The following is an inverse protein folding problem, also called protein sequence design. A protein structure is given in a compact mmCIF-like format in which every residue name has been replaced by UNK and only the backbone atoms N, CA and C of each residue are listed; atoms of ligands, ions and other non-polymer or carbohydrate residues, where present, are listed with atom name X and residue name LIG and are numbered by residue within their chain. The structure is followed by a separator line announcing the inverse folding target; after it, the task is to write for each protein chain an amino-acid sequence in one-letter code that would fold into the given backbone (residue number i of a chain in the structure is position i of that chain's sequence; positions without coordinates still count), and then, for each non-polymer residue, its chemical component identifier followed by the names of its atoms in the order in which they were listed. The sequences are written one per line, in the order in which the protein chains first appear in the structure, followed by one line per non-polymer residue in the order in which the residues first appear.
data_IF_788196274588
#
_entry.id   IF_788196274588
#
_cell.length_a   1.000
_cell.length_b   1.000
_cell.length_c   1.000
_cell.angle_alpha   90.00
_cell.angle_beta   90.00
_cell.angle_gamma   90.00
#
_symmetry.space_group_name_H-M   'P 1'
#
loop_
_entity.id
_entity.type
_entity.pdbx_description
1 polymer ?
#
# COMPACT_ATOMS: atom_id res chain seq x y z
N UNK A 1 -10.27 -0.26 -25.64
CA UNK A 1 -9.88 -0.89 -26.68
C UNK A 1 -9.50 -2.16 -26.08
N UNK A 2 -10.63 -3.59 -26.60
CA UNK A 2 -9.14 -4.71 -26.08
C UNK A 2 -8.51 -5.01 -27.20
N UNK A 3 -7.46 -6.26 -27.28
CA UNK A 3 -6.53 -6.47 -28.60
C UNK A 3 -7.27 -6.87 -29.61
N UNK A 4 -8.59 -6.66 -29.49
CA UNK A 4 -9.31 -7.09 -30.68
C UNK A 4 -9.91 -5.86 -31.69
N UNK A 5 -9.33 -4.84 -31.23
CA UNK A 5 -10.11 -2.92 -31.24
C UNK A 5 -11.41 -2.97 -30.81
N UNK A 6 -11.93 -3.96 -30.08
CA UNK A 6 -13.84 -3.21 -29.50
C UNK A 6 -13.95 -2.97 -28.50
N UNK A 7 -15.09 -2.06 -28.00
CA UNK A 7 -15.43 -1.41 -26.63
C UNK A 7 -14.63 -2.44 -25.61
N UNK A 8 -13.59 -1.43 -24.60
CA UNK A 8 -12.96 -2.48 -23.66
C UNK A 8 -13.97 -2.51 -22.84
N UNK A 9 -15.73 -2.09 -22.28
CA UNK A 9 -16.37 -2.18 -21.47
C UNK A 9 -15.89 -1.54 -20.10
N UNK A 10 -14.94 -0.74 -19.46
CA UNK A 10 -14.14 0.23 -18.95
C UNK A 10 -15.07 1.28 -18.51
N UNK A 11 -16.34 1.37 -19.32
CA UNK A 11 -17.41 2.31 -18.90
C UNK A 11 -17.46 2.43 -16.84
N UNK A 12 -16.76 3.62 -16.22
CA UNK A 12 -17.44 3.75 -15.31
C UNK A 12 -18.21 4.97 -14.96
N UNK A 13 -19.25 5.24 -14.07
CA UNK A 13 -20.04 6.12 -13.69
C UNK A 13 -19.99 6.69 -12.18
N UNK A 14 -19.46 7.51 -12.01
CA UNK A 14 -19.25 8.13 -10.46
C UNK A 14 -19.11 9.30 -10.16
N UNK A 15 -19.61 9.59 -8.63
CA UNK A 15 -19.03 10.99 -8.45
C UNK A 15 -18.10 10.53 -6.95
N UNK A 16 -16.86 11.43 -7.03
CA UNK A 16 -15.94 11.74 -5.69
C UNK A 16 -15.84 12.97 -5.41
N UNK A 17 -16.04 13.06 -4.02
CA UNK A 17 -15.57 14.50 -3.86
C UNK A 17 -14.38 13.75 -1.87
N UNK A 18 -13.56 15.12 -2.08
CA UNK A 18 -12.61 15.33 -0.75
C UNK A 18 -12.07 16.33 -0.74
N UNK A 19 -11.40 16.48 0.52
CA UNK A 19 -11.13 17.56 1.20
C UNK A 19 -9.89 17.33 2.06
N UNK A 20 -8.60 18.17 1.97
CA UNK A 20 -7.70 18.38 2.60
C UNK A 20 -7.30 19.43 3.42
N UNK A 21 -7.14 19.55 4.57
CA UNK A 21 -6.78 20.45 5.29
C UNK A 21 -5.58 20.65 5.98
N UNK A 22 -4.81 21.13 5.62
CA UNK A 22 -3.47 21.64 6.01
C UNK A 22 -2.92 22.56 7.19
N UNK A 23 -2.57 22.47 8.51
CA UNK A 23 -1.72 23.28 9.52
C UNK A 23 -0.68 23.30 9.97
N UNK A 24 -0.15 23.96 10.08
CA UNK A 24 1.27 24.20 10.90
C UNK A 24 1.20 25.50 12.23
N UNK A 25 1.53 25.00 13.10
CA UNK A 25 0.93 25.32 14.58
C UNK A 25 2.82 25.67 15.10
N UNK A 26 3.69 26.36 15.21
CA UNK A 26 4.71 26.39 15.29
C UNK A 26 5.64 25.31 14.83
N UNK A 27 6.02 24.77 15.29
CA UNK A 27 6.59 23.29 15.06
C UNK A 27 5.66 22.12 14.49
N UNK A 28 4.88 21.94 14.77
CA UNK A 28 3.86 21.31 15.01
C UNK A 28 3.37 21.10 13.53
N UNK A 29 2.60 20.29 12.95
CA UNK A 29 1.89 20.26 11.52
C UNK A 29 1.13 18.69 11.93
N UNK A 30 -0.08 19.50 11.14
CA UNK A 30 -1.48 18.55 11.32
C UNK A 30 -1.94 18.50 9.85
N UNK A 31 -2.23 17.46 9.15
CA UNK A 31 -2.84 16.99 8.23
C UNK A 31 -3.90 16.28 8.60
N UNK A 32 -5.11 17.05 7.99
CA UNK A 32 -6.52 16.29 8.35
C UNK A 32 -7.02 16.40 6.82
N UNK A 33 -7.18 14.83 6.42
CA UNK A 33 -7.75 14.41 4.72
C UNK A 33 -8.44 13.60 4.66
N UNK A 34 -9.77 13.34 3.80
CA UNK A 34 -10.68 12.87 3.50
C UNK A 34 -11.51 12.74 2.22
N UNK A 35 -11.81 11.31 1.96
CA UNK A 35 -12.48 11.31 0.72
C UNK A 35 -13.92 10.37 0.25
N UNK A 36 -14.82 11.06 -0.24
CA UNK A 36 -15.85 9.97 -0.58
C UNK A 36 -15.74 9.37 -2.05
N UNK A 37 -16.53 8.49 -2.47
CA UNK A 37 -17.14 8.03 -3.63
C UNK A 37 -17.97 7.02 -3.82
N UNK A 38 -18.75 6.97 -4.94
CA UNK A 38 -19.71 6.18 -5.00
C UNK A 38 -19.93 6.11 -6.81
N UNK A 39 -19.43 4.98 -7.22
CA UNK A 39 -19.36 4.64 -8.75
C UNK A 39 -19.67 3.39 -8.73
N UNK A 40 -20.46 3.26 -10.47
CA UNK A 40 -20.73 1.94 -11.11
C UNK A 40 -19.80 1.45 -11.91
N UNK A 41 -19.56 0.49 -12.29
CA UNK A 41 -18.51 -0.30 -12.66
C UNK A 41 -18.83 -1.39 -13.41
N UNK A 42 -18.18 -1.16 -14.83
CA UNK A 42 -18.59 -3.04 -15.40
C UNK A 42 -17.22 -3.77 -15.71
N UNK A 43 -17.24 -3.99 -14.32
CA UNK A 43 -15.74 -5.15 -14.18
C UNK A 43 -15.99 -6.45 -15.21
N UNK A 44 -15.02 -6.35 -16.25
CA UNK A 44 -14.77 -7.44 -16.59
C UNK A 44 -13.49 -8.21 -16.95
N UNK A 45 -13.09 -8.43 -15.38
CA UNK A 45 -11.72 -9.46 -15.71
C UNK A 45 -12.08 -10.59 -15.66
N UNK A 46 -13.61 -10.98 -15.95
CA UNK A 46 -13.85 -12.40 -15.91
C UNK A 46 -15.00 -12.89 -17.31
N UNK A 47 -15.05 -11.97 -18.38
CA UNK A 47 -15.54 -11.56 -19.24
C UNK A 47 -17.42 -11.82 -19.30
N UNK A 48 -17.96 -11.63 -17.73
CA UNK A 48 -19.08 -11.34 -17.34
C UNK A 48 -19.95 -10.57 -17.34
N UNK A 49 -19.24 -9.13 -17.68
CA UNK A 49 -20.09 -7.82 -17.83
C UNK A 49 -21.18 -7.48 -16.74
N UNK A 50 -20.65 -7.76 -15.44
CA UNK A 50 -21.59 -7.68 -13.96
C UNK A 50 -21.33 -6.22 -13.63
N UNK A 51 -22.36 -5.45 -13.62
CA UNK A 51 -22.61 -4.55 -13.53
C UNK A 51 -22.35 -4.89 -11.43
N UNK A 52 -21.42 -3.55 -11.17
CA UNK A 52 -20.76 -3.41 -10.08
C UNK A 52 -20.86 -2.28 -9.65
N UNK A 53 -21.47 -2.25 -8.26
CA UNK A 53 -21.59 -0.80 -7.59
C UNK A 53 -20.29 -0.59 -6.72
N UNK A 54 -19.51 0.31 -6.32
CA UNK A 54 -17.95 0.72 -5.06
C UNK A 54 -18.58 1.93 -4.79
N UNK A 55 -18.66 1.98 -3.31
CA UNK A 55 -19.15 2.77 -2.77
C UNK A 55 -17.87 2.84 -1.37
N UNK A 56 -17.65 4.09 -1.14
CA UNK A 56 -16.50 4.55 0.49
C UNK A 56 -16.33 5.54 0.63
N UNK A 57 -15.26 5.55 1.58
CA UNK A 57 -14.43 6.82 2.26
C UNK A 57 -13.67 6.82 3.09
N UNK A 58 -13.25 7.51 3.60
CA UNK A 58 -12.04 7.98 4.62
C UNK A 58 -11.55 9.05 5.14
N UNK A 59 -11.11 8.62 6.15
CA UNK A 59 -10.45 10.10 6.85
C UNK A 59 -8.92 9.84 7.69
N UNK A 60 -8.17 10.72 7.39
CA UNK A 60 -6.92 10.88 7.25
C UNK A 60 -6.41 11.83 8.70
N UNK A 61 -5.90 11.30 9.86
CA UNK A 61 -5.31 12.22 10.61
C UNK A 61 -3.72 12.35 10.66
N UNK A 62 -2.87 12.90 9.92
CA UNK A 62 -1.50 13.05 10.72
C UNK A 62 -1.11 14.18 11.28
N UNK A 63 -0.19 13.91 12.13
CA UNK A 63 0.40 15.35 13.22
C UNK A 63 1.79 14.63 13.06
N UNK A 64 2.50 15.42 12.56
CA UNK A 64 4.04 15.59 12.76
C UNK A 64 4.33 16.95 13.50
N UNK A 65 5.49 16.34 14.72
CA UNK A 65 6.30 17.19 14.93
C UNK A 65 7.61 17.36 15.59
N UNK A 66 8.58 18.07 15.80
CA UNK A 66 10.22 17.82 16.39
C UNK A 66 9.95 17.19 17.95
N UNK A 67 9.97 16.35 18.33
CA UNK A 67 10.62 15.36 19.27
C UNK A 67 12.03 15.05 19.76
N UNK A 68 12.84 15.82 20.70
CA UNK A 68 13.73 15.45 21.07
C UNK A 68 14.82 16.12 19.74
N UNK A 69 15.73 14.99 19.69
CA UNK A 69 17.01 15.01 18.32
C UNK A 69 16.58 14.65 17.04
N UNK A 70 14.85 14.72 16.95
CA UNK A 70 14.50 14.11 16.02
C UNK A 70 12.82 14.47 15.25
N UNK A 71 11.95 13.90 14.63
CA UNK A 71 10.79 13.99 14.43
C UNK A 71 10.16 12.58 14.38
N UNK A 72 8.36 13.31 15.42
CA UNK A 72 7.95 12.06 15.38
C UNK A 72 6.66 12.30 14.76
N UNK A 73 5.83 11.28 14.13
CA UNK A 73 4.55 11.43 13.40
C UNK A 73 3.44 10.42 13.92
N UNK A 74 2.62 10.80 14.08
CA UNK A 74 1.13 9.95 14.79
C UNK A 74 0.13 9.76 12.90
N UNK A 75 -0.41 8.93 12.89
CA UNK A 75 -1.22 8.56 11.76
C UNK A 75 -2.20 7.72 12.44
N UNK A 76 -3.81 8.63 11.92
CA UNK A 76 -4.60 7.50 12.51
C UNK A 76 -5.56 7.67 11.14
N UNK A 77 -6.34 6.80 10.99
CA UNK A 77 -7.23 6.68 9.52
C UNK A 77 -7.84 5.49 10.06
N UNK A 78 -9.40 5.95 9.01
CA UNK A 78 -10.84 5.10 8.96
C UNK A 78 -10.90 5.25 7.58
N UNK A 79 -11.22 3.63 7.01
CA UNK A 79 -11.74 4.03 5.79
C UNK A 79 -12.91 2.66 5.31
N UNK A 80 -14.12 3.00 4.91
CA UNK A 80 -15.50 2.00 4.60
C UNK A 80 -15.56 2.19 2.84
N UNK A 81 -15.59 1.19 2.92
CA UNK A 81 -15.80 0.46 1.42
C UNK A 81 -16.92 -0.53 1.51
N UNK A 82 -17.78 -0.68 0.24
CA UNK A 82 -18.33 -1.65 -0.20
C UNK A 82 -18.54 -1.84 -1.32
N UNK A 83 -18.56 -3.50 -1.87
CA UNK A 83 -18.85 -3.42 -3.09
C UNK A 83 -19.92 -4.47 -3.20
N UNK A 84 -21.07 -4.09 -4.54
CA UNK A 84 -22.07 -4.72 -4.71
C UNK A 84 -22.15 -5.15 -5.61
N UNK A 85 -22.30 -6.54 -5.77
CA UNK A 85 -22.25 -6.96 -7.04
C UNK A 85 -23.49 -8.09 -7.37
N UNK A 86 -24.30 -8.51 -8.01
CA UNK A 86 -25.35 -9.69 -8.12
C UNK A 86 -25.50 -10.71 -7.21
N UNK A 87 -26.24 -10.87 -6.43
CA UNK A 87 -26.15 -11.46 -5.09
C UNK A 87 -24.92 -12.11 -4.01
N UNK A 88 -24.04 -10.93 -4.25
CA UNK A 88 -22.68 -10.65 -3.66
C UNK A 88 -22.63 -9.50 -2.95
N UNK A 89 -22.07 -9.08 -2.06
CA UNK A 89 -21.91 -7.77 -0.95
C UNK A 89 -20.82 -8.15 -0.47
N UNK A 90 -19.59 -7.23 -0.80
CA UNK A 90 -18.26 -7.27 0.54
C UNK A 90 -19.13 -5.96 1.32
N UNK A 91 -18.59 -5.96 2.42
CA UNK A 91 -18.08 -4.65 3.02
C UNK A 91 -17.17 -5.01 4.02
N UNK A 92 -16.24 -3.69 4.61
CA UNK A 92 -15.06 -3.31 5.00
C UNK A 92 -14.78 -2.09 5.60
N UNK A 93 -15.09 -2.19 7.22
CA UNK A 93 -14.54 -1.17 7.91
C UNK A 93 -13.16 -1.35 8.07
N UNK A 94 -12.20 -0.10 8.01
CA UNK A 94 -10.70 -0.69 8.36
C UNK A 94 -10.43 0.62 9.19
N UNK A 95 -9.70 0.20 10.31
CA UNK A 95 -8.86 1.28 11.34
C UNK A 95 -7.68 1.29 11.41
N UNK A 96 -6.71 2.27 11.30
CA UNK A 96 -5.12 2.08 11.39
C UNK A 96 -4.70 2.91 12.51
N UNK A 97 -4.12 2.59 13.36
CA UNK A 97 -3.25 3.98 14.13
C UNK A 97 -1.59 3.32 14.32
N UNK A 98 -0.76 4.40 13.86
CA UNK A 98 0.86 4.14 13.63
C UNK A 98 1.57 5.20 13.99
N UNK A 99 2.57 5.33 14.85
CA UNK A 99 3.67 5.88 15.34
C UNK A 99 5.13 5.68 14.50
N UNK A 100 5.65 6.60 14.55
CA UNK A 100 6.99 6.85 14.29
C UNK A 100 7.93 7.73 14.68
N UNK A 101 8.88 7.37 14.86
CA UNK A 101 10.15 8.56 15.11
C UNK A 101 11.33 8.04 14.53
N UNK A 102 11.47 9.32 14.03
CA UNK A 102 13.03 9.14 13.17
C UNK A 102 14.24 10.24 14.74
N UNK A 103 14.89 9.77 14.56
CA UNK A 103 15.75 10.32 15.09
C UNK A 103 17.65 9.95 14.86
N UNK A 104 18.15 11.59 14.56
CA UNK A 104 19.34 11.40 14.51
C UNK A 104 20.30 11.64 15.42
N UNK A 105 21.35 10.88 15.77
CA UNK A 105 22.53 10.83 16.97
C UNK A 105 23.89 10.39 16.78
N UNK A 106 25.09 11.30 16.81
CA UNK A 106 25.95 10.90 15.97
C UNK A 106 25.94 10.34 15.15
N UNK A 107 27.01 9.12 14.79
CA UNK A 107 26.75 7.88 13.58
C UNK A 107 25.31 7.42 13.16
N UNK A 108 24.31 7.71 14.06
CA UNK A 108 23.10 6.56 14.14
C UNK A 108 22.01 7.42 13.22
N UNK A 109 20.97 7.11 12.75
CA UNK A 109 19.84 7.50 12.31
C UNK A 109 19.14 6.63 12.03
N UNK A 110 18.30 6.32 13.38
CA UNK A 110 17.51 5.57 13.94
C UNK A 110 16.01 5.86 13.37
N UNK A 111 15.12 4.62 12.81
CA UNK A 111 13.63 5.09 12.83
C UNK A 111 13.25 3.83 13.69
N UNK A 112 11.98 4.23 14.52
CA UNK A 112 11.19 3.60 15.49
C UNK A 112 10.01 3.90 14.74
N UNK A 113 9.00 2.27 14.77
CA UNK A 113 7.61 2.40 14.81
C UNK A 113 6.76 1.52 15.41
N UNK A 114 5.68 1.94 15.32
CA UNK A 114 4.62 0.62 15.92
C UNK A 114 3.06 0.94 15.03
N UNK A 115 2.88 0.12 14.91
CA UNK A 115 1.27 0.38 14.07
C UNK A 115 0.08 -0.47 14.88
N UNK A 116 -0.76 -0.68 14.80
CA UNK A 116 -1.98 -1.36 14.51
C UNK A 116 -3.61 -0.89 14.15
N UNK A 117 -3.90 -2.35 13.35
CA UNK A 117 -4.73 -1.91 12.32
C UNK A 117 -5.70 -3.02 13.23
N UNK A 118 -6.89 -2.82 12.44
CA UNK A 118 -8.52 -3.78 12.76
C UNK A 118 -9.18 -3.46 11.66
N UNK A 119 -9.80 -4.35 10.77
CA UNK A 119 -10.43 -4.83 9.39
C UNK A 119 -11.71 -5.40 10.35
N UNK A 120 -13.11 -4.92 10.01
CA UNK A 120 -14.19 -5.63 10.09
C UNK A 120 -14.83 -6.00 8.26
N UNK A 121 -14.52 -7.16 8.45
CA UNK A 121 -14.85 -7.87 6.76
C UNK A 121 -15.89 -8.50 6.96
N UNK A 122 -16.63 -8.08 5.97
CA UNK A 122 -18.09 -9.22 5.68
C UNK A 122 -18.03 -9.56 3.93
N UNK A 123 -18.60 -10.92 3.94
CA UNK A 123 -18.24 -11.07 2.50
C UNK A 123 -19.56 -12.22 1.87
N UNK A 124 -20.90 -11.58 1.61
CA UNK A 124 -21.83 -12.64 1.74
C UNK A 124 -21.92 -12.89 0.18
N UNK A 125 -21.70 -14.06 -0.57
CA UNK A 125 -22.08 -14.62 -1.50
C UNK A 125 -23.16 -15.60 -2.37
N UNK A 126 -23.29 -15.70 -3.05
CA UNK A 126 -24.93 -16.25 -3.79
C UNK A 126 -25.18 -17.94 -2.98
N UNK A 127 -26.33 -17.93 -2.80
CA UNK A 127 -27.04 -19.32 -1.87
C UNK A 127 -26.42 -20.59 -3.20
N UNK A 128 -25.12 -21.18 -2.33
CA UNK A 128 -24.65 -22.55 -3.02
C UNK A 128 -23.60 -22.21 -3.77
N UNK A 129 -23.15 -21.24 -4.15
CA UNK A 129 -21.87 -20.66 -4.90
C UNK A 129 -20.91 -20.78 -3.55
N UNK A 130 -19.26 -20.03 -4.05
CA UNK A 130 -18.44 -19.67 -3.51
C UNK A 130 -18.68 -18.39 -2.35
N UNK A 131 -18.29 -19.12 -0.76
CA UNK A 131 -18.63 -18.20 0.23
C UNK A 131 -17.23 -18.34 0.93
N UNK A 132 -17.09 -17.41 2.31
CA UNK A 132 -16.04 -17.19 2.66
C UNK A 132 -16.54 -17.55 4.61
N UNK A 133 -16.37 -18.72 4.92
CA UNK A 133 -16.48 -18.86 6.19
C UNK A 133 -15.09 -18.54 7.34
N UNK A 134 -15.49 -17.56 8.08
CA UNK A 134 -16.82 -16.83 8.65
C UNK A 134 -17.14 -16.02 7.65
N UNK A 135 -18.59 -15.83 7.40
CA UNK A 135 -18.82 -14.34 6.71
C UNK A 135 -18.76 -13.11 7.37
N UNK A 136 -18.31 -12.78 8.41
CA UNK A 136 -18.28 -11.57 9.34
C UNK A 136 -16.86 -11.99 9.79
N UNK A 137 -15.99 -11.06 9.43
CA UNK A 137 -14.41 -11.00 10.70
C UNK A 137 -13.97 -10.01 10.70
N UNK A 138 -13.35 -10.09 11.97
CA UNK A 138 -12.52 -8.82 12.36
C UNK A 138 -11.11 -9.44 11.98
N UNK A 139 -10.36 -8.91 11.64
CA UNK A 139 -9.46 -9.41 11.48
C UNK A 139 -8.24 -8.26 12.19
N UNK A 140 -7.28 -8.40 12.67
CA UNK A 140 -6.52 -7.24 13.13
C UNK A 140 -4.46 -7.50 12.81
N UNK A 141 -3.93 -6.39 12.71
CA UNK A 141 -2.53 -6.63 12.25
C UNK A 141 -1.75 -5.60 13.53
N UNK A 142 -0.96 -6.43 13.97
CA UNK A 142 0.05 -5.07 15.13
C UNK A 142 1.41 -5.43 14.56
N UNK A 143 2.29 -4.20 14.57
CA UNK A 143 3.91 -4.19 14.02
C UNK A 143 4.61 -3.47 15.12
N UNK A 144 5.83 -3.86 15.28
CA UNK A 144 6.51 -3.10 15.46
C UNK A 144 7.96 -3.07 15.02
N UNK A 145 8.80 -2.46 14.33
CA UNK A 145 10.39 -1.63 13.76
C UNK A 145 10.81 -0.94 14.32
N UNK A 146 11.99 -1.09 13.98
CA UNK A 146 13.23 -0.71 13.98
C UNK A 146 14.20 -0.79 12.75
N UNK A 147 14.70 0.41 12.53
CA UNK A 147 16.14 0.34 11.64
C UNK A 147 17.27 1.55 12.03
N UNK A 148 18.08 1.15 11.89
CA UNK A 148 19.23 1.73 12.20
C UNK A 148 20.16 2.07 10.91
N UNK A 149 20.55 3.15 10.16
CA UNK A 149 21.30 3.88 9.58
C UNK A 149 22.70 3.73 9.94
N UNK A 150 23.70 3.10 10.41
CA UNK A 150 25.09 3.47 11.20
C UNK A 150 25.96 3.98 10.19
N UNK A 151 26.58 5.07 9.86
CA UNK A 151 27.76 5.57 9.38
C UNK A 151 29.24 4.80 10.03
N UNK A 152 29.65 3.81 9.47
CA UNK A 152 30.39 3.19 10.21
C UNK A 152 31.96 3.77 9.54
N UNK A 153 31.94 4.47 8.60
CA UNK A 153 32.90 5.69 8.44
C UNK A 153 32.22 7.05 7.10
N UNK A 154 32.20 7.81 6.52
CA UNK A 154 32.52 8.83 5.74
C UNK A 154 31.91 8.21 4.54
N UNK A 155 32.30 6.94 4.24
CA UNK A 155 32.31 6.37 2.85
C UNK A 155 31.29 4.93 2.94
N UNK A 156 31.00 4.53 4.51
CA UNK A 156 30.28 3.24 4.69
C UNK A 156 29.24 3.32 5.37
N UNK A 157 28.05 2.44 5.31
CA UNK A 157 27.17 2.78 5.89
C UNK A 157 26.71 1.25 5.93
N UNK A 158 26.04 0.30 7.12
CA UNK A 158 25.46 -0.17 7.60
C UNK A 158 24.01 0.03 7.98
N UNK A 159 23.46 -0.55 7.25
CA UNK A 159 21.85 -0.35 7.88
C UNK A 159 21.57 -1.46 8.25
N UNK A 160 21.19 -1.32 9.61
CA UNK A 160 20.50 -2.98 10.38
C UNK A 160 18.92 -2.90 10.73
N UNK A 161 18.00 -3.14 10.37
CA UNK A 161 16.21 -3.46 10.25
C UNK A 161 15.84 -4.68 10.93
N UNK A 162 15.04 -5.05 11.70
CA UNK A 162 14.12 -5.61 12.56
C UNK A 162 12.27 -5.46 12.43
N UNK A 163 11.54 -5.96 11.69
CA UNK A 163 10.04 -5.65 12.19
C UNK A 163 9.72 -7.07 12.82
N UNK A 164 8.75 -6.99 13.95
CA UNK A 164 7.93 -7.57 13.88
C UNK A 164 6.46 -7.40 13.60
N UNK A 165 5.93 -8.73 13.78
CA UNK A 165 4.21 -8.27 12.87
C UNK A 165 3.30 -9.68 13.60
N UNK A 166 2.29 -8.74 14.16
CA UNK A 166 1.09 -10.25 14.78
C UNK A 166 0.14 -10.34 13.96
N UNK A 167 -0.51 -11.08 13.46
CA UNK A 167 -1.61 -10.85 12.61
C UNK A 167 -2.49 -11.93 12.59
N UNK A 168 -3.97 -11.91 12.29
CA UNK A 168 -5.22 -12.73 13.06
C UNK A 168 -5.13 -13.94 11.85
N UNK A 169 -4.16 -14.41 10.64
CA UNK A 169 -3.77 -15.70 9.97
C UNK A 169 -2.79 -16.34 10.28
N UNK A 170 -1.70 -16.02 10.20
CA UNK A 170 -0.21 -16.70 10.71
C UNK A 170 0.41 -16.34 12.42
N UNK A 171 -0.21 -15.37 13.04
CA UNK A 171 0.13 -15.22 14.58
C UNK A 171 1.15 -13.73 14.62
N UNK A 172 2.38 -15.08 13.98
CA UNK A 172 3.34 -13.79 14.59
C UNK A 172 4.72 -14.40 13.17
N UNK A 173 5.66 -13.25 12.90
CA UNK A 173 6.31 -12.92 12.01
C UNK A 173 7.36 -12.08 12.48
N UNK A 174 8.67 -12.45 11.85
CA UNK A 174 9.67 -11.81 12.61
C UNK A 174 10.55 -11.73 11.00
N UNK A 175 10.80 -10.01 10.77
CA UNK A 175 11.24 -9.34 9.07
C UNK A 175 12.46 -8.92 9.83
N UNK A 176 14.01 -9.81 10.23
CA UNK A 176 15.49 -8.62 9.66
C UNK A 176 15.61 -8.03 8.53
N UNK A 177 16.57 -7.41 8.57
CA UNK A 177 17.36 -7.16 7.73
C UNK A 177 18.34 -6.82 7.56
N UNK A 178 19.63 -6.65 6.78
CA UNK A 178 20.87 -6.35 6.87
C UNK A 178 21.55 -5.62 5.47
N UNK A 179 21.78 -4.11 5.69
CA UNK A 179 22.27 -3.79 4.37
C UNK A 179 24.06 -3.14 4.77
N UNK A 180 25.03 -3.38 3.59
CA UNK A 180 26.09 -2.77 4.03
C UNK A 180 26.05 -2.03 2.32
N UNK A 181 26.37 -0.46 2.23
CA UNK A 181 26.42 0.12 1.45
C UNK A 181 28.03 1.32 1.37
N UNK A 182 28.75 1.22 0.42
CA UNK A 182 29.94 1.61 0.44
C UNK A 182 29.85 2.68 -0.71
N UNK A 183 30.34 3.81 -0.36
CA UNK A 183 30.14 4.72 -1.30
C UNK A 183 31.77 5.28 -2.23
N UNK A 184 31.95 4.87 -2.87
CA UNK A 184 33.24 4.84 -3.39
C UNK A 184 34.19 5.99 -4.11
N UNK A 185 35.19 6.44 -4.17
CA UNK A 185 35.72 7.68 -4.51
C UNK A 185 35.27 7.47 -5.94
N UNK A 186 34.92 8.70 -6.38
CA UNK A 186 34.58 8.84 -7.60
C UNK A 186 33.08 9.13 -7.77
N UNK A 187 32.06 8.65 -6.85
CA UNK A 187 30.48 8.87 -6.57
C UNK A 187 29.81 7.35 -6.54
N UNK A 188 30.70 6.59 -7.08
CA UNK A 188 29.90 4.93 -7.50
C UNK A 188 29.59 4.27 -6.00
N UNK A 189 28.99 3.67 -5.95
CA UNK A 189 28.45 3.22 -4.91
C UNK A 189 28.24 1.31 -5.09
N UNK A 190 28.82 0.29 -4.30
CA UNK A 190 28.48 -0.94 -3.94
C UNK A 190 27.73 -0.99 -2.70
N UNK A 191 26.91 -2.41 -2.82
CA UNK A 191 26.10 -2.74 -1.70
C UNK A 191 25.64 -4.47 -1.97
N UNK A 192 25.90 -4.78 -0.92
CA UNK A 192 24.62 -6.21 -0.38
C UNK A 192 23.88 -6.05 0.83
N UNK A 193 23.14 -6.54 0.33
CA UNK A 193 21.89 -6.85 1.34
C UNK A 193 21.66 -8.43 1.37
N UNK A 194 20.99 -8.83 2.59
CA UNK A 194 20.57 -9.64 3.02
C UNK A 194 19.22 -9.38 3.81
N UNK A 195 17.66 -10.00 3.55
CA UNK A 195 16.80 -9.36 3.98
C UNK A 195 15.64 -10.72 3.83
N UNK A 196 14.56 -10.99 5.45
CA UNK A 196 13.82 -11.69 5.56
C UNK A 196 12.25 -11.22 5.21
N UNK A 197 11.34 -11.57 4.41
CA UNK A 197 10.17 -11.19 3.72
C UNK A 197 9.36 -12.17 4.42
N UNK A 198 8.00 -12.33 4.43
CA UNK A 198 6.64 -13.17 4.57
C UNK A 198 5.76 -12.82 3.44
N UNK A 199 4.39 -13.46 2.96
CA UNK A 199 3.35 -12.77 2.56
C UNK A 199 2.06 -13.57 3.31
N UNK A 200 1.64 -12.91 3.94
CA UNK A 200 0.88 -12.98 4.88
C UNK A 200 -0.51 -13.61 4.21
N UNK A 201 -1.17 -14.77 4.73
CA UNK A 201 -2.21 -15.35 4.47
C UNK A 201 -3.86 -14.52 3.97
N UNK A 202 -4.83 -14.50 2.96
CA UNK A 202 -5.65 -13.91 2.93
C UNK A 202 -6.72 -14.30 3.47
N UNK A 203 -8.29 -13.55 3.76
CA UNK A 203 -9.48 -14.01 3.80
C UNK A 203 -10.04 -15.35 2.89
N UNK A 204 -9.46 -15.20 1.11
CA UNK A 204 -9.94 -16.41 0.18
C UNK A 204 -9.40 -17.33 0.67
N UNK A 205 -7.81 -17.44 0.98
CA UNK A 205 -6.99 -18.72 1.17
C UNK A 205 -6.93 -19.38 2.77
N UNK A 206 -7.80 -18.76 3.65
CA UNK A 206 -8.06 -19.36 4.83
C UNK A 206 -9.55 -19.70 4.91
N UNK A 207 -10.24 -19.00 4.26
CA UNK A 207 -11.77 -18.89 4.35
C UNK A 207 -12.47 -19.52 2.97
N UNK A 208 -12.37 -19.47 2.04
CA UNK A 208 -12.77 -19.67 0.72
C UNK A 208 -13.45 -21.01 0.78
N UNK A 209 -14.90 -21.66 0.60
CA UNK A 209 -15.09 -22.84 0.69
C UNK A 209 -15.93 -22.37 -0.81
N UNK A 210 -15.34 -23.25 -2.04
CA UNK A 210 -16.38 -23.62 -3.27
C UNK A 210 -16.28 -25.40 -2.54
N UNK A 211 -18.43 -25.41 -2.30
CA UNK A 211 -18.73 -26.40 -2.50
C UNK A 211 -18.80 -27.86 -3.51
N UNK A 212 -17.60 -29.22 -2.69
CA UNK A 212 -17.17 -30.15 -3.67
C UNK A 212 -15.82 -29.92 -4.35
N UNK A 213 -15.56 -28.67 -4.22
CA UNK A 213 -14.42 -28.35 -5.02
C UNK A 213 -13.08 -27.69 -4.42
N UNK A 214 -13.00 -26.94 -3.65
CA UNK A 214 -12.41 -26.44 -3.03
C UNK A 214 -13.17 -26.20 -1.16
N UNK A 215 -11.83 -25.95 -0.40
CA UNK A 215 -11.95 -25.60 0.69
C UNK A 215 -10.74 -24.87 1.54
N UNK A 216 -10.84 -23.55 2.33
CA UNK A 216 -9.74 -22.96 2.67
C UNK A 216 -9.04 -23.93 3.63
N UNK A 217 -7.63 -23.60 3.32
CA UNK A 217 -6.71 -25.02 4.44
C UNK A 217 -6.10 -24.17 5.50
N UNK A 218 -5.26 -24.65 6.11
CA UNK A 218 -4.72 -23.97 7.04
C UNK A 218 -3.22 -23.57 6.70
N UNK A 219 -3.48 -22.39 5.72
CA UNK A 219 -2.38 -21.96 4.76
C UNK A 219 -1.70 -20.72 5.98
N UNK A 220 -0.39 -21.13 5.61
CA UNK A 220 0.15 -20.21 6.82
C UNK A 220 0.88 -19.25 5.59
N UNK A 221 2.14 -18.45 6.01
CA UNK A 221 2.68 -17.37 5.55
C UNK A 221 3.95 -17.71 4.61
N UNK A 222 3.84 -17.87 3.81
CA UNK A 222 5.00 -17.71 2.34
C UNK A 222 6.56 -16.57 3.33
N UNK A 223 7.51 -17.43 2.85
CA UNK A 223 8.84 -17.20 3.39
C UNK A 223 9.55 -16.33 2.35
N UNK A 224 10.04 -15.45 2.48
CA UNK A 224 11.50 -15.28 1.66
C UNK A 224 12.91 -15.00 2.03
N UNK A 225 13.84 -15.78 2.36
CA UNK A 225 14.89 -15.33 2.29
C UNK A 225 16.05 -14.81 0.90
N UNK A 226 15.95 -13.39 1.13
CA UNK A 226 16.58 -12.63 -0.11
C UNK A 226 17.88 -12.32 0.03
N UNK A 227 18.75 -12.50 -1.14
CA UNK A 227 20.29 -11.92 -0.81
C UNK A 227 20.16 -10.71 -2.09
N UNK A 228 21.49 -9.89 -2.12
CA UNK A 228 21.09 -9.05 -2.85
C UNK A 228 22.69 -8.80 -2.56
N UNK A 229 23.43 -7.77 -4.04
CA UNK A 229 24.25 -7.93 -4.56
C UNK A 229 24.18 -6.52 -5.50
N UNK A 230 25.01 -5.48 -5.59
CA UNK A 230 25.05 -4.11 -6.67
C UNK A 230 26.06 -3.42 -6.70
N UNK A 231 25.66 -2.62 -7.67
CA UNK A 231 26.89 -1.78 -7.83
C UNK A 231 26.28 -0.46 -8.78
N UNK A 232 26.33 0.75 -8.53
CA UNK A 232 25.89 1.87 -9.38
C UNK A 232 27.22 2.45 -9.87
N UNK A 233 27.33 2.70 -10.76
CA UNK A 233 28.75 3.47 -11.27
C UNK A 233 27.90 4.78 -12.00
N UNK A 234 28.61 5.97 -11.89
CA UNK A 234 28.44 7.26 -12.61
C UNK A 234 29.62 7.75 -13.61
N UNK A 235 29.57 6.79 -14.84
CA UNK A 235 30.87 7.08 -15.67
C UNK A 235 30.43 8.68 -16.43
N UNK A 236 29.73 9.25 -16.52
CA UNK A 236 29.64 10.55 -16.45
C UNK A 236 28.76 11.14 -15.88
N UNK A 237 28.99 12.40 -15.21
CA UNK A 237 28.22 13.47 -14.53
C UNK A 237 26.79 13.18 -14.93
N UNK A 238 26.15 13.08 -16.00
CA UNK A 238 25.05 12.78 -16.55
C UNK A 238 24.41 11.27 -16.99
N UNK A 239 25.30 10.18 -16.58
CA UNK A 239 24.64 9.22 -16.54
C UNK A 239 24.97 8.34 -15.56
N UNK A 240 23.76 7.76 -15.31
CA UNK A 240 24.04 6.59 -14.21
C UNK A 240 23.66 5.29 -15.05
N UNK A 241 24.34 4.01 -14.24
CA UNK A 241 24.57 3.06 -14.57
C UNK A 241 24.17 2.00 -13.22
N UNK A 242 23.60 1.03 -13.26
CA UNK A 242 23.13 0.32 -11.73
C UNK A 242 23.29 -1.31 -11.96
N UNK A 243 23.84 -2.17 -11.62
CA UNK A 243 23.85 -3.50 -11.89
C UNK A 243 23.36 -4.02 -10.57
N UNK A 244 22.04 -5.15 -10.34
CA UNK A 244 21.66 -5.53 -9.40
C UNK A 244 22.03 -7.01 -9.57
N UNK A 245 22.56 -8.38 -8.78
CA UNK A 245 22.35 -9.59 -8.85
C UNK A 245 21.66 -9.76 -7.23
N UNK A 246 20.56 -10.81 -7.31
CA UNK A 246 19.69 -11.55 -6.69
C UNK A 246 19.57 -12.60 -6.68
N UNK A 247 19.50 -13.51 -5.22
CA UNK A 247 19.57 -14.53 -4.96
C UNK A 247 18.47 -15.16 -3.70
N UNK A 248 17.14 -15.38 -3.91
CA UNK A 248 16.01 -15.56 -3.48
C UNK A 248 15.80 -16.91 -2.87
N UNK A 249 15.14 -17.29 -1.80
CA UNK A 249 14.60 -18.69 -1.49
C UNK A 249 13.56 -18.53 -0.76
N UNK A 250 13.01 -19.01 -1.11
CA UNK A 250 11.32 -19.15 -0.65
C UNK A 250 11.50 -20.56 -0.19
N UNK A 251 10.58 -20.20 0.95
CA UNK A 251 10.12 -21.36 1.74
C UNK A 251 8.30 -21.25 2.46
N UNK A 252 7.49 -22.53 2.14
CA UNK A 252 6.41 -22.14 2.44
C UNK A 252 5.41 -21.94 1.42
N UNK A 253 5.93 -21.89 0.17
CA UNK A 253 5.14 -21.42 -1.17
C UNK A 253 3.71 -21.94 -1.74
N UNK A 254 2.96 -21.18 -1.55
CA UNK A 254 1.50 -22.07 -2.07
C UNK A 254 1.27 -22.86 -3.05
N UNK A 255 1.38 -23.99 -2.48
CA UNK A 255 0.27 -25.11 -3.04
C UNK A 255 -0.84 -25.64 -3.00
N UNK A 256 -1.50 -26.47 -3.60
CA UNK A 256 -3.14 -27.01 -3.96
C UNK A 256 -3.16 -28.56 -3.00
N UNK A 257 -3.15 -28.88 -1.90
CA UNK A 257 -3.35 -30.36 -2.31
C UNK A 257 -4.52 -30.99 -2.06
N UNK A 258 -4.72 -32.18 -2.58
CA UNK A 258 -5.64 -32.93 -3.25
C UNK A 258 -6.26 -33.61 -1.67
N UNK A 259 -7.75 -34.00 -1.38
CA UNK A 259 -8.22 -34.94 -0.34
C UNK A 259 -7.57 -36.12 -0.54
N UNK A 260 -7.06 -37.15 0.26
CA UNK A 260 -6.42 -38.29 0.21
C UNK A 260 -7.40 -39.43 -0.59
N UNK A 261 -8.65 -39.42 -0.16
CA UNK A 261 -9.69 -40.82 -0.31
C UNK A 261 -10.04 -39.80 -1.95
N UNK A 262 -11.05 -38.89 -1.92
CA UNK A 262 -11.41 -38.27 -2.63
C UNK A 262 -11.46 -37.68 -3.96
N UNK A 263 -9.77 -37.34 -3.81
CA UNK A 263 -9.11 -36.39 -4.75
C UNK A 263 -9.58 -34.57 -4.55
N UNK A 264 -10.79 -34.22 -4.06
CA UNK A 264 -11.51 -33.37 -3.95
C UNK A 264 -12.61 -32.97 -2.74
N UNK A 265 -12.52 -32.21 -1.88
CA UNK A 265 -12.12 -31.13 -2.13
C UNK A 265 -10.68 -30.64 -2.44
N UNK A 266 -10.17 -29.47 -2.85
CA UNK A 266 -8.60 -29.07 -2.76
C UNK A 266 -8.65 -28.54 -1.69
N UNK A 267 -7.33 -28.33 -1.17
CA UNK A 267 -7.16 -26.91 0.33
C UNK A 267 -5.60 -26.39 -0.14
N UNK A 268 -5.91 -25.25 0.17
CA UNK A 268 -5.03 -24.26 -0.10
C UNK A 268 -4.13 -24.82 0.78
N UNK A 269 -2.36 -25.24 0.45
CA UNK A 269 -1.36 -25.22 1.80
C UNK A 269 -0.30 -25.24 1.41
N UNK A 270 0.96 -24.87 1.92
CA UNK A 270 2.16 -24.01 1.78
C UNK A 270 3.48 -25.10 1.91
N UNK A 271 3.15 -26.48 0.76
CA UNK A 271 4.20 -27.16 0.97
C UNK A 271 5.30 -27.58 -0.27
N UNK A 272 5.13 -25.90 -0.68
CA UNK A 272 6.53 -25.41 -2.14
C UNK A 272 7.52 -24.97 -0.97
N UNK A 273 8.49 -25.33 -2.18
CA UNK A 273 9.95 -24.99 -1.58
C UNK A 273 10.35 -24.00 -2.97
N UNK A 274 11.10 -23.08 -3.33
CA UNK A 274 11.67 -22.75 -4.36
C UNK A 274 12.84 -21.42 -4.22
N UNK A 275 13.57 -21.66 -5.52
CA UNK A 275 14.90 -20.55 -5.45
C UNK A 275 14.82 -19.90 -6.99
N UNK A 276 14.79 -18.55 -6.69
CA UNK A 276 15.24 -17.78 -7.84
C UNK A 276 16.44 -16.44 -8.10
N UNK A 277 16.98 -16.73 -9.16
CA UNK A 277 18.47 -15.74 -9.10
C UNK A 277 18.52 -15.33 -10.85
N UNK A 278 18.78 -13.91 -10.34
CA UNK A 278 18.50 -13.06 -11.56
C UNK A 278 20.33 -12.05 -11.69
N UNK A 279 19.53 -11.52 -12.80
CA UNK A 279 20.70 -9.81 -12.81
C UNK A 279 19.91 -8.68 -13.68
N UNK A 280 19.34 -7.77 -12.58
CA UNK A 280 19.13 -7.13 -13.47
C UNK A 280 19.94 -5.51 -13.80
N UNK A 281 19.48 -4.79 -14.80
CA UNK A 281 20.85 -3.50 -15.32
C UNK A 281 19.77 -2.12 -15.45
N UNK A 282 19.91 -0.99 -14.86
CA UNK A 282 19.29 -0.04 -15.09
C UNK A 282 20.48 1.12 -15.45
N UNK A 283 19.76 1.61 -16.59
CA UNK A 283 20.56 2.97 -17.18
C UNK A 283 20.02 3.97 -17.28
N UNK A 284 20.41 5.76 -16.81
CA UNK A 284 19.70 6.69 -17.60
C UNK A 284 20.96 7.76 -17.67
N UNK A 285 20.49 8.87 -18.92
CA UNK A 285 21.29 9.96 -19.23
C UNK A 285 20.52 10.95 -18.97
N UNK A 286 20.71 11.68 -18.60
CA UNK A 286 20.02 13.47 -18.72
C UNK A 286 20.81 14.32 -20.12
N UNK A 287 20.41 13.92 -21.04
CA UNK A 287 20.17 14.89 -22.40
C UNK A 287 20.51 16.09 -21.91
N UNK A 288 19.72 16.89 -21.45
CA UNK A 288 19.23 18.43 -20.69
C UNK A 288 18.86 18.60 -19.86
N UNK A 289 18.97 19.65 -19.03
CA UNK A 289 18.32 19.72 -17.18
C UNK A 289 16.30 19.49 -17.32
N UNK A 290 15.81 19.46 -18.51
CA UNK A 290 15.09 18.83 -18.71
C UNK A 290 14.55 17.71 -19.11
N UNK A 291 15.56 17.00 -19.78
CA UNK A 291 15.14 15.46 -20.98
C UNK A 291 15.53 14.70 -20.23
N UNK A 292 15.61 13.20 -19.11
CA UNK A 292 16.18 12.38 -18.96
C UNK A 292 15.60 11.17 -20.01
N UNK A 293 16.21 10.69 -20.58
CA UNK A 293 16.39 9.19 -20.86
C UNK A 293 16.83 7.93 -20.27
N UNK A 294 15.99 6.63 -20.27
CA UNK A 294 16.30 5.98 -18.78
C UNK A 294 15.39 4.75 -19.23
N UNK A 295 16.06 2.98 -19.16
CA UNK A 295 15.44 2.05 -19.94
C UNK A 295 15.48 0.82 -18.49
N UNK A 296 14.78 0.35 -18.70
CA UNK A 296 14.42 -0.71 -17.62
C UNK A 296 14.10 -2.15 -18.79
N UNK A 297 14.63 -3.21 -18.18
CA UNK A 297 14.51 -4.69 -18.78
C UNK A 297 13.80 -5.32 -17.79
N UNK A 298 12.94 -6.21 -18.09
CA UNK A 298 12.13 -7.51 -18.18
C UNK A 298 11.07 -7.22 -16.66
N UNK A 299 9.93 -7.35 -17.07
CA UNK A 299 8.74 -8.12 -15.87
C UNK A 299 7.80 -8.76 -15.98
N UNK A 300 7.58 -9.61 -15.77
CA UNK A 300 7.10 -10.81 -15.13
C UNK A 300 5.49 -10.82 -15.52
N UNK A 301 5.02 -11.85 -16.14
CA UNK A 301 2.88 -11.30 -16.69
C UNK A 301 2.66 -11.81 -15.06
N UNK A 302 2.71 -11.96 -13.97
CA UNK A 302 2.06 -12.57 -12.93
C UNK A 302 1.23 -11.56 -12.30
N UNK A 303 0.23 -11.78 -11.87
CA UNK A 303 -1.05 -11.03 -11.30
C UNK A 303 -0.32 -10.34 -9.63
N UNK A 304 -0.32 -8.99 -10.10
CA UNK A 304 -0.04 -8.55 -8.84
C UNK A 304 -0.19 -8.56 -7.17
N UNK A 305 0.29 -9.35 -6.71
CA UNK A 305 -0.42 -9.48 -4.88
C UNK A 305 0.60 -9.51 -4.26
N UNK A 306 1.99 -9.53 -4.98
CA UNK A 306 3.32 -9.25 -3.74
C UNK A 306 3.93 -7.95 -4.03
N UNK A 307 3.46 -6.95 -4.49
CA UNK A 307 3.92 -5.55 -4.39
C UNK A 307 2.97 -4.39 -3.49
N UNK A 308 3.93 -4.25 -2.51
CA UNK A 308 3.80 -3.77 -0.96
C UNK A 308 3.32 -2.25 -1.50
N UNK A 309 2.25 -1.30 -1.27
CA UNK A 309 1.83 -0.47 -1.88
C UNK A 309 1.45 0.56 -0.84
N UNK A 310 2.13 1.49 -0.71
CA UNK A 310 1.96 2.29 0.56
C UNK A 310 1.29 3.33 0.61
N UNK A 311 0.98 4.68 1.44
CA UNK A 311 0.58 5.53 1.23
C UNK A 311 1.00 6.68 1.80
N UNK A 312 1.90 7.16 2.57
CA UNK A 312 2.27 7.54 3.77
C UNK A 312 3.06 6.86 4.96
N UNK A 313 3.30 5.55 4.26
CA UNK A 313 3.75 4.34 5.56
C UNK A 313 2.44 3.61 5.53
N UNK A 314 1.63 3.55 5.34
CA UNK A 314 0.01 3.29 5.44
C UNK A 314 0.07 2.02 4.28
N UNK A 315 -0.49 0.29 4.25
CA UNK A 315 -0.48 -0.09 3.75
C UNK A 315 -1.83 -0.07 2.69
N UNK A 316 -1.93 0.20 1.91
CA UNK A 316 -3.16 -0.04 0.94
C UNK A 316 -4.14 -1.39 0.52
N UNK A 317 -3.22 -2.50 1.19
CA UNK A 317 -3.80 -4.05 0.45
C UNK A 317 -5.03 -4.04 1.34
N UNK A 318 -5.71 -4.60 0.22
CA UNK A 318 -7.35 -5.06 1.04
C UNK A 318 -6.72 -6.80 1.31
N UNK A 319 -7.50 -6.81 2.81
CA UNK A 319 -7.50 -8.13 3.49
C UNK A 319 -8.25 -9.28 2.68
N UNK A 320 -9.05 -9.10 1.78
CA UNK A 320 -9.49 -9.92 0.64
C UNK A 320 -8.59 -10.86 -0.05
N UNK A 321 -7.78 -10.26 -1.11
CA UNK A 321 -7.07 -11.01 -2.24
C UNK A 321 -5.57 -10.41 -1.89
N UNK A 322 -5.16 -9.43 -0.93
CA UNK A 322 -3.83 -9.01 -1.05
C UNK A 322 -3.48 -7.97 -2.27
N UNK A 323 -4.60 -7.69 -2.77
CA UNK A 323 -4.12 -6.27 -3.51
C UNK A 323 -4.58 -5.02 -3.69
N UNK A 324 -4.72 -4.08 -4.36
CA UNK A 324 -4.76 -2.59 -4.54
C UNK A 324 -5.53 -2.83 -5.30
N UNK A 325 -7.28 -2.19 -4.61
CA UNK A 325 -8.55 -1.79 -6.10
C UNK A 325 -8.53 -0.19 -5.96
N UNK A 326 -7.63 0.06 -7.19
CA UNK A 326 -6.90 1.84 -7.22
C UNK A 326 -7.95 2.31 -7.51
N UNK A 327 -9.37 1.94 -8.37
CA UNK A 327 -10.75 2.61 -8.92
C UNK A 327 -11.35 2.93 -7.50
N UNK A 328 -10.57 2.06 -5.93
CA UNK A 328 -11.09 2.75 -5.03
C UNK A 328 -9.94 3.92 -4.02
N UNK A 329 -9.06 4.32 -4.84
CA UNK A 329 -7.92 5.16 -4.26
C UNK A 329 -7.77 6.61 -5.22
N UNK A 330 -8.12 7.90 -4.55
CA UNK A 330 -8.32 9.22 -5.85
C UNK A 330 -7.21 10.04 -4.59
N UNK A 331 -5.84 9.74 -5.19
CA UNK A 331 -4.93 10.72 -4.73
C UNK A 331 -4.82 11.73 -5.60
N UNK A 332 -4.77 13.05 -5.08
CA UNK A 332 -4.95 14.14 -6.14
C UNK A 332 -3.36 14.39 -6.00
N UNK A 333 -2.66 14.48 -8.09
CA UNK A 333 -1.71 14.17 -7.87
C UNK A 333 -0.54 15.56 -7.38
N UNK A 334 -1.34 16.42 -7.34
CA UNK A 334 -0.69 17.83 -6.79
C UNK A 334 -0.53 17.91 -5.02
N UNK A 335 -0.83 16.99 -4.08
CA UNK A 335 -0.62 16.90 -3.17
C UNK A 335 0.51 15.56 -3.24
N UNK A 336 0.81 14.71 -4.34
CA UNK A 336 1.62 13.88 -4.07
C UNK A 336 3.27 14.65 -4.36
N UNK A 337 4.28 14.47 -3.16
CA UNK A 337 5.21 14.99 -3.38
C UNK A 337 6.57 14.16 -4.41
N UNK A 338 6.41 12.72 -3.98
CA UNK A 338 6.64 11.38 -4.88
C UNK A 338 6.66 10.22 -4.92
N UNK A 339 6.44 9.82 -5.40
CA UNK A 339 6.67 7.98 -5.39
C UNK A 339 7.82 7.27 -5.99
N UNK A 340 8.26 6.96 -4.64
CA UNK A 340 9.32 5.62 -4.72
C UNK A 340 8.97 4.20 -5.16
N UNK A 341 9.80 3.76 -5.99
CA UNK A 341 9.36 2.10 -6.42
C UNK A 341 10.64 1.45 -6.36
N UNK A 342 10.59 0.72 -5.29
CA UNK A 342 11.64 -0.17 -4.60
C UNK A 342 11.42 -1.63 -5.09
N UNK A 343 12.38 -1.97 -6.19
CA UNK A 343 11.95 -3.72 -6.83
C UNK A 343 13.02 -4.64 -5.90
N UNK A 344 12.33 -5.40 -6.29
CA UNK A 344 12.77 -6.92 -5.33
C UNK A 344 12.84 -6.57 -3.51
N UNK A 345 13.93 -7.76 -3.22
CA UNK A 345 14.04 -7.98 -1.85
C UNK A 345 14.78 -6.93 -1.17
N UNK A 346 14.98 -5.74 -1.69
CA UNK A 346 15.45 -4.28 -0.52
C UNK A 346 13.95 -3.89 -0.25
N UNK A 347 12.41 -4.47 -0.45
CA UNK A 347 11.26 -3.99 -0.21
C UNK A 347 11.23 -4.42 0.94
N UNK A 348 11.46 -5.56 1.44
CA UNK A 348 11.41 -6.32 2.85
C UNK A 348 11.30 -5.81 3.99
N UNK A 349 11.94 -4.26 3.96
CA UNK A 349 12.07 -3.49 5.29
C UNK A 349 10.87 -2.68 5.52
N UNK A 350 9.79 -2.66 4.29
CA UNK A 350 8.64 -1.92 4.89
C UNK A 350 7.77 -3.24 5.21
N UNK A 351 8.04 -4.05 5.26
CA UNK A 351 7.55 -5.27 5.94
C UNK A 351 6.58 -6.48 5.19
N UNK A 352 5.72 -7.30 5.78
CA UNK A 352 4.71 -8.14 5.08
C UNK A 352 3.94 -7.82 3.79
N UNK A 353 4.15 -8.67 2.57
CA UNK A 353 4.06 -8.60 1.46
C UNK A 353 4.70 -7.87 0.47
N UNK A 354 6.00 -7.30 1.00
CA UNK A 354 6.90 -6.61 0.11
C UNK A 354 7.82 -7.40 -0.76
N UNK A 355 7.29 -8.83 -0.87
CA UNK A 355 8.02 -10.09 -1.10
C UNK A 355 8.42 -9.70 -2.73
N UNK A 356 8.20 -8.86 -3.80
CA UNK A 356 8.63 -8.84 -5.16
C UNK A 356 9.13 -7.37 -5.41
N UNK A 357 8.63 -6.42 -3.78
CA UNK A 357 8.73 -5.07 -4.17
C UNK A 357 8.01 -3.86 -3.62
N UNK A 358 8.35 -2.67 -3.54
CA UNK A 358 7.69 -1.45 -2.63
C UNK A 358 7.42 -0.64 -3.69
N UNK A 359 5.77 -0.03 -3.79
CA UNK A 359 5.42 1.39 -4.21
C UNK A 359 5.58 1.78 -2.93
N UNK A 360 5.74 2.90 -2.65
CA UNK A 360 5.71 4.36 -1.54
C UNK A 360 5.38 5.82 -2.03
N UNK A 361 4.16 5.65 -1.64
CA UNK A 361 3.27 7.32 -2.21
C UNK A 361 3.89 8.24 -0.92
N UNK A 362 4.64 9.35 -1.16
CA UNK A 362 4.90 10.23 -0.18
C UNK A 362 3.90 11.64 -0.58
N UNK A 363 2.80 11.98 0.52
CA UNK A 363 2.39 13.55 0.61
C UNK A 363 2.95 14.22 0.58
N UNK A 364 2.51 15.39 0.22
CA UNK A 364 3.70 17.20 0.44
C UNK A 364 3.38 17.18 2.18
N UNK A 365 3.99 18.16 2.99
CA UNK A 365 4.28 18.38 4.07
C UNK A 365 3.08 19.82 4.01
N UNK A 366 2.86 19.55 5.30
CA UNK A 366 1.33 20.85 5.41
C UNK A 366 1.79 21.89 5.67
N UNK A 367 3.32 22.38 5.66
CA UNK A 367 4.05 23.62 5.48
C UNK A 367 4.27 24.18 3.80
N UNK A 368 4.41 22.69 3.23
CA UNK A 368 4.35 22.48 1.71
C UNK A 368 3.38 23.20 1.08
N UNK A 369 1.90 23.53 1.27
CA UNK A 369 0.41 23.22 0.95
C UNK A 369 -0.48 24.50 1.23
N UNK A 370 0.41 25.50 1.81
CA UNK A 370 -0.17 27.02 2.62
C UNK A 370 -0.97 27.49 1.15
N UNK A 371 -1.85 27.57 1.05
CA UNK A 371 -3.07 28.29 0.28
C UNK A 371 -4.54 27.68 -0.01
N UNK A 372 -5.39 27.93 -1.20
CA UNK A 372 -6.03 27.21 -1.67
C UNK A 372 -6.12 26.58 -2.74
N UNK A 373 -6.24 25.28 -2.94
CA UNK A 373 -6.23 24.48 -3.96
C UNK A 373 -7.59 23.93 -4.08
N UNK A 374 -8.52 23.93 -5.47
CA UNK A 374 -9.91 23.27 -5.68
C UNK A 374 -9.50 22.74 -7.05
N UNK A 375 -9.44 21.45 -7.43
CA UNK A 375 -9.50 20.46 -8.42
C UNK A 375 -10.87 20.05 -8.63
N UNK A 376 -11.23 20.39 -10.00
CA UNK A 376 -12.55 19.84 -10.69
C UNK A 376 -12.24 18.87 -11.51
N UNK A 377 -13.04 17.84 -11.95
CA UNK A 377 -12.92 17.48 -13.28
C UNK A 377 -14.08 16.67 -13.56
N UNK A 378 -14.67 16.76 -14.98
CA UNK A 378 -15.72 16.04 -15.47
C UNK A 378 -15.42 15.77 -16.65
N UNK A 379 -15.69 14.51 -16.72
CA UNK A 379 -15.61 13.88 -18.07
C UNK A 379 -17.14 13.11 -18.31
N UNK A 380 -17.11 11.72 -19.27
CA UNK A 380 -18.33 11.31 -19.76
C UNK A 380 -18.64 10.94 -19.19
N UNK A 381 -17.55 10.16 -18.19
CA UNK A 381 -17.56 8.75 -17.38
C UNK A 381 -17.65 9.44 -15.83
N UNK A 382 -16.89 9.66 -15.46
CA UNK A 382 -16.64 10.48 -13.71
C UNK A 382 -16.72 12.07 -13.55
N UNK A 383 -17.04 12.61 -12.28
CA UNK A 383 -17.17 13.62 -11.69
C UNK A 383 -16.27 13.27 -10.77
N UNK A 384 -15.14 14.90 -10.63
CA UNK A 384 -15.01 14.99 -9.10
C UNK A 384 -14.76 16.12 -8.84
N UNK A 385 -15.02 16.53 -7.55
CA UNK A 385 -14.07 17.53 -6.96
C UNK A 385 -13.34 17.47 -5.46
N UNK A 386 -11.82 17.94 -5.71
CA UNK A 386 -11.17 17.91 -4.30
C UNK A 386 -10.91 19.36 -4.05
N UNK A 387 -10.59 19.88 -2.79
CA UNK A 387 -10.21 21.02 -2.13
C UNK A 387 -9.79 20.75 -0.88
N UNK A 388 -8.27 21.17 -1.47
CA UNK A 388 -7.31 21.51 -0.22
C UNK A 388 -6.99 23.05 0.21
N UNK A 389 -6.92 23.13 1.41
CA UNK A 389 -6.66 24.21 2.03
C UNK A 389 -5.69 23.95 3.15
N UNK A 390 -4.27 24.91 3.17
CA UNK A 390 -3.72 25.04 3.81
C UNK A 390 -3.36 26.44 5.04
N UNK A 391 -2.83 26.61 6.15
CA UNK A 391 -2.91 27.73 6.51
C UNK A 391 -1.98 26.92 7.96
N UNK A 392 -1.00 28.66 7.69
CA UNK A 392 0.27 28.83 8.56
C UNK A 392 -0.48 28.95 10.23
N UNK A 393 -1.25 28.68 10.73
CA UNK A 393 -2.23 28.90 11.82
C UNK A 393 -3.45 27.95 11.79
N UNK A 394 -3.31 27.39 13.23
CA UNK A 394 -4.72 26.84 13.34
C UNK A 394 -5.93 28.02 13.12
N UNK A 395 -6.81 28.17 13.10
CA UNK A 395 -8.36 28.67 13.41
C UNK A 395 -9.27 27.70 13.41
N UNK A 396 -10.08 27.68 14.17
CA UNK A 396 -11.02 26.80 14.73
C UNK A 396 -12.67 27.02 14.06
N UNK A 397 -12.36 28.27 13.66
CA UNK A 397 -13.62 29.18 12.55
C UNK A 397 -13.20 28.34 11.69
N UNK A 398 -12.83 27.76 10.50
CA UNK A 398 -11.92 27.70 9.03
C UNK A 398 -12.66 26.21 9.02
N UNK A 399 -12.38 25.35 10.62
CA UNK A 399 -12.14 23.89 10.43
C UNK A 399 -13.95 23.62 10.51
N UNK A 400 -14.91 25.14 11.21
CA UNK A 400 -16.24 24.27 10.71
C UNK A 400 -16.38 24.85 9.80
N UNK A 401 -16.03 25.80 9.42
CA UNK A 401 -16.35 26.28 7.78
C UNK A 401 -16.44 25.60 6.76
N UNK A 402 -15.15 24.77 6.50
CA UNK A 402 -15.16 23.86 5.62
C UNK A 402 -15.40 22.06 6.24
N UNK A 403 -15.64 21.86 7.69
CA UNK A 403 -16.60 20.47 7.78
C UNK A 403 -17.83 21.20 7.19
N UNK A 404 -18.73 22.10 7.08
CA UNK A 404 -20.28 22.49 7.40
C UNK A 404 -20.60 23.00 5.69
N UNK A 405 -19.18 23.27 5.13
CA UNK A 405 -19.52 23.03 3.42
C UNK A 405 -19.52 21.85 2.95
N UNK A 406 -18.44 20.93 3.72
CA UNK A 406 -18.44 19.74 3.15
C UNK A 406 -19.79 18.79 3.25
N UNK A 407 -20.06 18.62 4.97
CA UNK A 407 -21.49 18.12 5.37
C UNK A 407 -22.62 18.86 4.36
N UNK A 408 -22.42 20.09 3.94
CA UNK A 408 -23.82 20.43 2.95
C UNK A 408 -23.75 19.60 1.83
N UNK A 409 -22.48 19.38 1.13
CA UNK A 409 -22.16 19.41 0.03
C UNK A 409 -22.65 17.67 -0.11
N UNK A 410 -22.61 16.50 0.65
CA UNK A 410 -23.04 15.43 1.35
C UNK A 410 -24.62 15.69 1.44
N UNK A 411 -25.15 16.29 1.91
CA UNK A 411 -26.89 16.87 2.09
C UNK A 411 -27.32 16.86 0.85
N UNK A 412 -26.73 17.99 -0.01
CA UNK A 412 -27.27 18.39 -1.24
C UNK A 412 -26.84 16.90 -2.27
N UNK A 413 -26.06 16.41 -2.47
CA UNK A 413 -25.75 15.64 -3.48
C UNK A 413 -26.44 13.63 -3.00
N UNK A 414 -27.00 13.72 -1.67
CA UNK A 414 -28.15 13.14 -1.56
C UNK A 414 -27.15 11.23 -1.09
N UNK A 415 -26.42 11.92 0.20
CA UNK A 415 -26.58 10.64 1.00
C UNK A 415 -26.70 10.80 1.97
N UNK A 416 -28.14 9.80 2.68
CA UNK A 416 -28.93 9.85 3.30
C UNK A 416 -28.51 9.16 4.63
N UNK A 417 -27.57 10.06 5.79
CA UNK A 417 -27.41 9.58 6.95
C UNK A 417 -28.49 9.00 7.45
N UNK A 418 -28.46 7.44 7.54
CA UNK A 418 -28.73 6.36 8.40
C UNK A 418 -28.57 6.47 10.02
N UNK A 419 -28.71 7.57 10.64
CA UNK A 419 -29.09 7.88 11.72
C UNK A 419 -30.22 8.40 12.44
N UNK A 420 -31.15 7.51 13.59
CA UNK A 420 -32.19 7.89 13.85
C UNK A 420 -33.47 7.34 13.50
N UNK A 421 -33.43 5.66 13.81
CA UNK A 421 -34.55 4.95 13.88
C UNK A 421 -34.45 3.89 15.47
N UNK A 422 -35.06 4.12 16.57
CA UNK A 422 -35.96 3.08 17.37
C UNK A 422 -36.87 2.29 16.64
#
# INVERSE_FOLDING_TARGET
MNPAGGDATDAANGLRGGARLDWSAGVSELTLQGDFFDNELTINETYSGIGTRVRGGNLLGRWVRPWADGEFQLLAYYDRFERVEPDTVEDNDTWDLSAQHTVVRGRHHLVLGAGYRSVRSRFVGPPGAAFLDPEDLTLTLSNVFVQDQIALTDALTLTLGAKYEANSFSGQEFLPNARLAWSRPGGDLVWAAVSRASRTPNRIERGLTLPGFLVGGDFQSETLTAWEAGYRAMPLPRASITISAFYNVYDELRTVSLHPVTVVPFTFTNHGAGEAWGVEAWGSYDVSDRWRISARGFNGYETSNKLLVMVDGRSLYSSLHSGVFWDARDLVLEDIERIEVISGPGGALYGANAVNGVINITTRSARDTVGTLVSVAAGTEDASVMVHHGAPRFSAVLLVFVFFMAFLLVLLFGVTPLLWAQ
#
